data_IF_534237795730
#
_entry.id   IF_534237795730
#
_cell.length_a   1.000
_cell.length_b   1.000
_cell.length_c   1.000
_cell.angle_alpha   90.00
_cell.angle_beta   90.00
_cell.angle_gamma   90.00
#
_symmetry.space_group_name_H-M   'P 1'
#
loop_
_entity.id
_entity.type
_entity.pdbx_description
1 polymer ?
#
# COMPACT_ATOMS: atom_id res chain seq x y z
N UNK A 1 0.57 7.07 -9.72
CA UNK A 1 0.48 6.31 -10.40
C UNK A 1 -0.46 6.24 -11.18
N UNK A 2 -1.16 5.68 -10.97
CA UNK A 2 -2.49 5.56 -12.10
C UNK A 2 -3.10 6.72 -13.47
N UNK A 3 -2.96 7.57 -12.08
CA UNK A 3 -3.80 9.26 -13.04
C UNK A 3 -2.52 9.34 -14.21
N UNK A 4 -1.28 9.00 -13.79
CA UNK A 4 -0.51 9.28 -14.19
C UNK A 4 0.18 8.38 -15.38
N UNK A 5 -0.34 7.24 -15.35
CA UNK A 5 0.46 6.13 -16.08
C UNK A 5 2.12 5.71 -15.84
N UNK A 6 1.81 6.00 -14.23
CA UNK A 6 3.19 5.89 -13.89
C UNK A 6 3.55 4.70 -13.04
N UNK A 7 4.21 3.79 -13.72
CA UNK A 7 4.49 2.55 -13.25
C UNK A 7 5.01 1.63 -12.07
N UNK A 8 6.15 3.20 -11.53
CA UNK A 8 6.88 3.01 -10.54
C UNK A 8 7.38 4.66 -9.71
N UNK A 9 7.34 4.41 -8.63
CA UNK A 9 7.40 5.38 -7.39
C UNK A 9 8.57 5.27 -6.93
N UNK A 10 9.54 6.25 -6.86
CA UNK A 10 10.63 5.91 -5.99
C UNK A 10 10.25 6.67 -4.69
N UNK A 11 11.35 6.40 -3.58
CA UNK A 11 11.02 6.95 -2.16
C UNK A 11 12.10 7.58 -1.82
N UNK A 12 12.30 8.43 -1.33
CA UNK A 12 13.51 9.53 -1.38
C UNK A 12 13.35 9.94 0.02
N UNK A 13 14.62 10.17 0.51
CA UNK A 13 14.79 10.64 2.55
C UNK A 13 16.09 11.55 2.21
N UNK A 14 15.82 12.99 2.65
CA UNK A 14 17.32 13.72 2.37
C UNK A 14 17.92 13.39 1.22
N UNK A 15 17.08 13.58 -0.12
CA UNK A 15 17.83 13.55 -1.43
C UNK A 15 18.59 11.87 -1.44
N UNK A 16 18.19 10.99 -0.75
CA UNK A 16 18.70 9.73 -0.77
C UNK A 16 17.67 8.85 -1.12
N UNK A 17 17.60 7.77 -2.06
CA UNK A 17 16.77 6.91 -2.80
C UNK A 17 16.58 5.96 -1.13
N UNK A 18 15.85 5.60 -0.77
CA UNK A 18 15.55 4.49 0.34
C UNK A 18 14.31 3.59 -0.37
N UNK A 19 13.77 3.55 -1.30
CA UNK A 19 13.21 2.73 -1.52
C UNK A 19 11.99 2.83 -2.75
N UNK A 20 11.60 1.82 -3.29
CA UNK A 20 10.63 2.13 -4.29
C UNK A 20 9.28 1.68 -4.47
N UNK A 21 8.31 1.84 -4.68
CA UNK A 21 7.03 1.17 -4.83
C UNK A 21 6.43 0.99 -6.24
N UNK A 22 5.85 -0.09 -6.68
CA UNK A 22 6.15 -0.23 -7.93
C UNK A 22 4.34 -1.09 -8.32
N UNK A 23 3.99 -1.41 -9.28
CA UNK A 23 2.71 -2.02 -9.96
C UNK A 23 2.27 -3.17 -9.15
N UNK A 24 3.53 -3.91 -8.73
CA UNK A 24 3.25 -5.43 -7.77
C UNK A 24 3.05 -5.47 -6.53
N UNK A 25 3.52 -4.15 -6.01
CA UNK A 25 3.40 -4.12 -4.78
C UNK A 25 2.03 -3.76 -4.34
N UNK A 26 1.51 -3.19 -5.60
CA UNK A 26 -0.21 -2.95 -4.83
C UNK A 26 -1.02 -4.36 -4.80
N UNK A 27 -0.26 -5.32 -5.25
CA UNK A 27 -1.39 -6.82 -5.02
C UNK A 27 -1.14 -6.48 -3.06
N UNK A 28 0.03 -6.64 -2.65
CA UNK A 28 0.82 -6.80 -1.42
C UNK A 28 -0.27 -6.08 -0.10
N UNK A 29 0.18 -4.34 -0.65
CA UNK A 29 -0.62 -3.24 0.03
C UNK A 29 -2.00 -3.42 0.33
N UNK A 30 -2.75 -3.73 -1.03
CA UNK A 30 -4.41 -4.04 -0.73
C UNK A 30 -4.74 -5.48 -0.09
N UNK A 31 -4.26 -6.80 0.29
CA UNK A 31 -4.58 -8.14 1.01
C UNK A 31 -4.25 -6.98 2.51
N UNK A 32 -3.01 -6.45 2.60
CA UNK A 32 -2.61 -6.60 4.00
C UNK A 32 -3.56 -5.63 4.82
N UNK A 33 -3.95 -4.31 3.31
CA UNK A 33 -5.34 -3.22 3.92
C UNK A 33 -6.76 -3.77 4.36
N UNK A 34 -6.98 -5.33 3.29
CA UNK A 34 -8.21 -5.91 3.99
C UNK A 34 -7.68 -6.57 4.78
N UNK A 35 -7.32 -7.14 5.29
CA UNK A 35 -6.62 -7.81 6.43
C UNK A 35 -7.22 -6.65 7.76
N UNK A 36 -6.27 -5.43 7.65
CA UNK A 36 -6.72 -4.31 8.93
C UNK A 36 -8.01 -4.20 8.96
N UNK A 37 -8.43 -4.34 7.72
CA UNK A 37 -10.00 -3.91 7.80
C UNK A 37 -11.20 -4.87 8.89
N UNK A 38 -10.74 -6.04 8.46
CA UNK A 38 -11.09 -6.90 9.15
C UNK A 38 -11.10 -7.47 10.77
N UNK A 39 -10.01 -7.26 11.09
CA UNK A 39 -9.91 -6.97 12.75
C UNK A 39 -10.42 -5.52 13.56
N UNK A 40 -10.51 -4.90 12.19
CA UNK A 40 -11.37 -3.98 13.09
C UNK A 40 -12.89 -3.36 12.89
N UNK A 41 -13.35 -4.53 12.37
CA UNK A 41 -14.87 -4.94 12.80
C UNK A 41 -15.27 -4.93 14.50
N UNK A 42 -16.02 -4.28 15.39
CA UNK A 42 -16.40 -4.70 16.63
C UNK A 42 -16.77 -6.12 16.03
N UNK A 43 -16.54 -7.09 16.85
CA UNK A 43 -17.34 -8.68 17.10
C UNK A 43 -19.17 -8.03 16.77
N UNK A 44 -20.07 -9.09 16.18
CA UNK A 44 -21.37 -8.39 16.72
C UNK A 44 -21.51 -8.94 17.96
N UNK A 45 -21.72 -8.18 18.86
CA UNK A 45 -22.42 -8.77 19.85
C UNK A 45 -24.03 -9.35 20.00
N UNK A 46 -23.98 -10.66 20.12
CA UNK A 46 -25.06 -11.42 19.84
C UNK A 46 -25.97 -11.31 21.08
#
# INVERSE_FOLDING_TARGET
MQKHKVGCLPVVEKDHLVGIITDSDFVTIAINLLELQEEAEPEELD
#
